data_IF_247456716335
#
_entry.id   IF_247456716335
#
_cell.length_a   1.000
_cell.length_b   1.000
_cell.length_c   1.000
_cell.angle_alpha   90.00
_cell.angle_beta   90.00
_cell.angle_gamma   90.00
#
_symmetry.space_group_name_H-M   'P 1'
#
loop_
_entity.id
_entity.type
_entity.pdbx_description
1 polymer ?
#
# COMPACT_ATOMS: atom_id res chain seq x y z
N UNK A 1 11.34 14.15 19.85
CA UNK A 1 10.57 13.24 19.01
C UNK A 1 10.99 11.66 19.46
N UNK A 2 10.26 10.51 20.06
CA UNK A 2 10.31 9.16 19.94
C UNK A 2 10.61 8.49 18.99
N UNK A 3 11.70 7.95 18.58
CA UNK A 3 11.65 7.02 17.33
C UNK A 3 10.39 5.81 17.21
N UNK A 4 9.84 5.62 18.33
CA UNK A 4 8.81 4.38 18.28
C UNK A 4 7.60 4.82 17.38
N UNK A 5 7.39 6.49 16.99
CA UNK A 5 6.51 6.41 16.52
C UNK A 5 6.58 6.57 14.74
N UNK A 6 7.80 6.43 14.21
CA UNK A 6 8.36 6.72 13.33
C UNK A 6 8.62 5.10 12.30
N UNK A 7 7.92 4.69 11.11
CA UNK A 7 7.94 3.64 10.44
C UNK A 7 8.80 3.87 8.86
N UNK A 8 9.61 2.93 8.80
CA UNK A 8 10.42 2.87 7.36
C UNK A 8 9.48 2.73 6.36
N UNK A 9 9.61 3.71 5.56
CA UNK A 9 8.89 3.59 4.46
C UNK A 9 9.70 3.23 3.21
N UNK A 10 11.01 3.86 2.67
CA UNK A 10 11.62 3.27 1.48
C UNK A 10 12.79 3.61 1.26
N UNK A 11 13.68 3.68 0.38
CA UNK A 11 14.71 4.12 0.51
C UNK A 11 15.04 5.33 -0.70
N UNK A 12 15.86 6.42 -0.68
CA UNK A 12 15.94 7.38 -1.92
C UNK A 12 16.83 6.57 -2.75
N UNK A 13 16.42 6.38 -4.22
CA UNK A 13 16.88 5.58 -5.17
C UNK A 13 18.38 6.19 -6.01
N UNK A 14 17.77 7.46 -6.26
CA UNK A 14 18.16 8.20 -7.78
C UNK A 14 17.50 9.72 -6.82
N UNK A 15 18.27 10.75 -7.91
CA UNK A 15 18.22 11.81 -8.12
C UNK A 15 16.94 11.94 -9.25
N UNK A 16 15.61 12.51 -9.71
CA UNK A 16 14.97 12.49 -11.26
C UNK A 16 15.13 13.78 -11.76
N UNK A 17 15.34 14.57 -11.29
CA UNK A 17 15.91 15.84 -12.15
C UNK A 17 16.48 16.65 -11.50
N UNK A 18 17.04 18.24 -12.06
CA UNK A 18 17.54 19.29 -11.64
C UNK A 18 17.35 19.83 -10.82
N UNK A 19 15.68 20.08 -10.59
CA UNK A 19 15.43 20.84 -9.95
C UNK A 19 14.99 19.94 -8.50
N UNK A 20 16.01 19.13 -8.05
CA UNK A 20 15.84 18.48 -6.70
C UNK A 20 14.87 17.03 -6.72
N UNK A 21 14.40 16.85 -7.22
CA UNK A 21 13.28 15.71 -7.36
C UNK A 21 13.81 14.59 -6.86
N UNK A 22 13.31 13.48 -6.31
CA UNK A 22 14.21 12.26 -6.04
C UNK A 22 13.39 11.34 -6.30
N UNK A 23 13.72 9.93 -6.50
CA UNK A 23 13.03 8.67 -6.88
C UNK A 23 13.54 7.96 -5.41
N UNK A 24 12.28 7.28 -4.93
CA UNK A 24 12.44 7.00 -3.34
C UNK A 24 11.25 5.16 -3.83
N UNK A 25 12.57 4.36 -3.10
CA UNK A 25 11.58 2.28 -3.83
C UNK A 25 11.08 2.30 -2.49
N UNK A 26 10.18 1.85 -2.65
CA UNK A 26 8.66 1.57 -1.55
C UNK A 26 8.46 0.28 -1.56
N UNK A 27 8.22 -0.30 -0.85
CA UNK A 27 7.22 -1.35 -0.92
C UNK A 27 5.48 -1.19 -0.31
N UNK A 28 5.44 -0.09 -0.06
CA UNK A 28 4.06 0.68 -0.16
C UNK A 28 4.06 1.36 -1.66
N UNK A 29 2.39 1.32 -1.11
CA UNK A 29 1.19 2.11 -2.76
C UNK A 29 0.88 2.75 -2.58
N UNK A 30 0.95 3.29 -1.70
CA UNK A 30 1.02 4.91 -1.19
C UNK A 30 1.13 5.82 -0.16
N UNK A 31 1.52 7.14 -0.11
CA UNK A 31 1.68 7.64 0.95
C UNK A 31 0.86 9.11 0.73
N UNK A 32 0.44 9.20 2.62
CA UNK A 32 -0.39 10.44 2.60
C UNK A 32 0.42 11.16 4.23
N UNK A 33 1.48 11.63 3.75
CA UNK A 33 2.26 12.30 4.40
C UNK A 33 2.29 13.66 4.00
N UNK A 34 2.39 14.45 4.87
CA UNK A 34 3.43 15.79 4.54
C UNK A 34 4.35 16.20 5.06
N UNK A 35 5.17 15.06 5.75
CA UNK A 35 6.35 15.53 6.16
C UNK A 35 6.84 14.00 6.25
N UNK A 36 7.82 13.90 5.74
CA UNK A 36 9.12 12.60 5.69
C UNK A 36 10.40 12.82 6.68
N UNK A 37 10.99 11.69 6.73
CA UNK A 37 11.95 12.09 7.72
C UNK A 37 13.11 10.89 7.40
N UNK A 38 14.60 12.03 7.13
CA UNK A 38 15.58 11.50 6.51
C UNK A 38 16.15 10.71 7.19
N UNK A 39 17.02 9.64 7.70
CA UNK A 39 17.83 9.31 8.15
C UNK A 39 19.26 9.75 7.48
N UNK A 40 19.82 10.67 8.37
CA UNK A 40 21.11 11.65 7.75
C UNK A 40 21.82 10.65 9.33
N UNK A 41 23.12 10.10 8.94
CA UNK A 41 24.08 9.91 10.15
C UNK A 41 22.81 8.88 10.99
N UNK A 42 22.97 9.88 12.51
CA UNK A 42 22.12 8.76 13.41
C UNK A 42 20.98 9.92 13.84
N UNK A 43 20.16 10.57 13.20
CA UNK A 43 19.49 11.20 13.25
C UNK A 43 18.38 11.23 11.88
N UNK A 44 17.20 11.25 12.89
CA UNK A 44 15.96 11.76 11.28
C UNK A 44 15.40 13.11 11.64
N UNK A 45 15.82 13.33 10.22
CA UNK A 45 15.64 15.31 9.72
C UNK A 45 14.27 15.25 9.23
N UNK A 46 13.46 16.27 9.62
CA UNK A 46 12.04 15.75 8.80
C UNK A 46 12.19 16.99 7.35
N UNK A 47 11.41 16.68 6.88
CA UNK A 47 11.83 17.31 5.39
C UNK A 47 10.11 17.83 4.72
N UNK A 48 9.34 18.89 4.60
CA UNK A 48 8.35 18.76 4.07
C UNK A 48 8.22 18.33 2.74
N UNK A 49 7.15 17.47 2.71
CA UNK A 49 6.97 17.16 1.37
C UNK A 49 5.89 17.90 0.75
N UNK A 50 6.26 18.00 -0.63
CA UNK A 50 5.24 19.35 -1.17
C UNK A 50 4.34 18.61 -2.01
N UNK A 51 5.15 17.47 -2.73
CA UNK A 51 4.22 16.87 -3.48
C UNK A 51 4.16 15.27 -3.70
N UNK A 52 3.88 13.94 -3.44
CA UNK A 52 4.20 12.76 -4.24
C UNK A 52 3.46 12.03 -5.28
N UNK A 53 3.94 11.79 -6.01
CA UNK A 53 3.26 10.78 -7.09
C UNK A 53 4.27 9.06 -7.44
N UNK A 54 3.14 8.52 -8.02
CA UNK A 54 3.63 7.18 -8.36
C UNK A 54 4.73 6.96 -9.82
N UNK A 55 5.91 6.70 -9.81
CA UNK A 55 6.61 7.33 -10.90
C UNK A 55 6.10 5.42 -12.25
N UNK A 56 6.63 4.50 -10.87
CA UNK A 56 6.16 2.97 -11.53
C UNK A 56 6.26 2.34 -10.29
N UNK A 57 6.36 0.88 -10.64
CA UNK A 57 5.81 -0.12 -9.38
C UNK A 57 6.97 0.12 -8.59
N UNK A 58 6.51 0.63 -7.00
CA UNK A 58 7.50 0.08 -5.86
C UNK A 58 8.43 1.52 -6.34
N UNK A 59 8.28 2.49 -6.96
CA UNK A 59 9.32 4.00 -7.32
C UNK A 59 8.30 4.83 -7.13
N UNK A 60 8.38 5.57 -6.44
CA UNK A 60 7.64 7.08 -5.89
C UNK A 60 9.03 8.35 -6.57
N UNK A 61 8.13 9.53 -7.03
CA UNK A 61 8.85 10.77 -7.49
C UNK A 61 7.98 11.32 -6.28
N UNK A 62 9.57 12.20 -5.15
CA UNK A 62 9.56 12.83 -4.38
C UNK A 62 9.66 14.23 -4.71
N UNK A 63 8.80 15.13 -4.64
CA UNK A 63 9.34 16.53 -4.22
C UNK A 63 9.08 17.09 -2.66
N UNK A 64 10.55 17.66 -2.62
CA UNK A 64 11.08 18.12 -0.89
C UNK A 64 11.27 19.96 -0.98
N UNK A 65 10.44 20.54 -0.18
CA UNK A 65 10.55 21.97 -0.54
C UNK A 65 12.08 22.35 -0.04
N UNK A 66 12.67 21.74 0.78
CA UNK A 66 14.10 22.52 1.09
C UNK A 66 15.27 21.75 0.13
N UNK A 67 14.56 20.39 -0.75
CA UNK A 67 15.71 20.19 -1.55
C UNK A 67 15.51 20.55 -3.36
N UNK A 68 16.03 21.76 -3.54
CA UNK A 68 15.98 22.44 -4.91
C UNK A 68 16.76 22.55 -6.24
N UNK A 69 17.58 21.84 -5.95
CA UNK A 69 18.80 21.15 -6.67
C UNK A 69 19.19 20.31 -6.55
N UNK A 70 19.83 19.28 -8.06
CA UNK A 70 20.45 18.26 -8.05
C UNK A 70 21.99 17.66 -7.22
N UNK A 71 22.35 18.56 -6.91
CA UNK A 71 23.63 18.17 -5.70
C UNK A 71 23.04 17.70 -4.58
N UNK A 72 21.84 19.01 -3.98
CA UNK A 72 21.22 18.52 -2.63
C UNK A 72 20.07 16.93 -2.95
N UNK A 73 19.58 16.38 -4.04
CA UNK A 73 19.08 15.72 -3.94
C UNK A 73 20.48 14.11 -4.17
N UNK A 74 21.27 14.31 -4.72
CA UNK A 74 22.78 13.37 -5.02
C UNK A 74 22.97 13.15 -3.34
N UNK A 75 22.97 13.86 -2.44
CA UNK A 75 23.71 13.81 -1.39
C UNK A 75 22.91 12.94 -0.26
N UNK A 76 21.19 13.13 -0.90
CA UNK A 76 20.31 12.38 -0.15
C UNK A 76 20.20 10.70 -0.80
N UNK A 77 20.63 10.58 -1.94
CA UNK A 77 20.87 9.40 -1.98
C UNK A 77 21.24 8.00 -1.52
N UNK A 78 20.75 6.70 -1.34
CA UNK A 78 20.64 6.01 -0.60
C UNK A 78 20.20 5.71 1.13
N UNK A 79 19.89 7.28 1.29
CA UNK A 79 19.28 7.53 2.80
C UNK A 79 18.08 7.02 2.59
N UNK A 80 17.69 6.81 4.29
CA UNK A 80 16.12 5.41 4.46
C UNK A 80 15.68 6.70 4.51
N UNK A 81 13.85 6.57 4.07
CA UNK A 81 12.70 7.69 4.39
C UNK A 81 11.83 6.59 5.26
N UNK A 82 11.73 7.55 6.36
CA UNK A 82 10.72 7.10 7.35
C UNK A 82 9.65 8.22 7.28
N UNK A 83 8.32 7.83 7.83
CA UNK A 83 6.84 8.48 8.23
C UNK A 83 6.87 7.89 9.57
N UNK A 84 5.62 8.89 9.63
CA UNK A 84 4.62 8.86 11.02
C UNK A 84 3.85 7.49 10.73
N UNK A 85 3.91 6.47 11.98
CA UNK A 85 3.17 5.19 11.80
C UNK A 85 1.43 5.49 11.38
N UNK A 86 1.21 6.70 12.08
CA UNK A 86 -0.61 7.17 12.36
C UNK A 86 -0.68 7.74 11.08
N UNK A 87 0.35 7.79 9.52
CA UNK A 87 0.42 8.80 8.47
C UNK A 87 0.66 7.36 7.20
N UNK A 88 1.19 6.54 8.02
CA UNK A 88 1.02 5.15 7.37
C UNK A 88 -0.34 4.66 6.71
N UNK A 89 -0.65 5.24 5.29
CA UNK A 89 -1.66 4.51 4.57
C UNK A 89 -1.28 2.92 4.17
N UNK A 90 -1.82 2.20 5.34
CA UNK A 90 -1.56 0.97 5.10
C UNK A 90 -2.75 0.73 3.93
N UNK A 91 -2.02 0.35 2.67
CA UNK A 91 -2.97 0.30 1.57
C UNK A 91 -4.65 -0.78 2.13
N UNK A 92 -5.36 -0.32 1.69
CA UNK A 92 -6.79 -0.83 1.73
C UNK A 92 -6.34 -1.78 0.41
N UNK A 93 -5.51 -1.75 -0.40
CA UNK A 93 -5.56 -2.66 -2.31
C UNK A 93 -4.13 -3.60 -1.93
N UNK A 94 -3.50 -3.71 -0.81
CA UNK A 94 -2.83 -5.13 -0.45
C UNK A 94 -3.55 -6.19 0.18
N UNK A 95 -4.65 -6.82 -0.65
CA UNK A 95 -5.23 -7.98 -0.70
C UNK A 95 -4.81 -9.43 -0.57
N UNK A 96 -3.61 -9.07 -0.56
CA UNK A 96 -2.75 -10.89 0.04
C UNK A 96 -2.89 -11.31 1.15
N UNK A 97 -2.92 -10.21 2.44
CA UNK A 97 -3.32 -10.63 3.47
C UNK A 97 -4.90 -11.60 3.62
N UNK A 98 -5.34 -11.38 2.88
CA UNK A 98 -7.09 -12.78 2.12
C UNK A 98 -6.49 -13.59 1.94
N UNK A 99 -5.47 -14.09 1.33
CA UNK A 99 -5.34 -15.59 0.87
C UNK A 99 -5.30 -16.43 1.76
N UNK A 100 -6.07 -17.35 1.79
CA UNK A 100 -6.24 -18.37 2.65
C UNK A 100 -7.00 -17.86 3.59
N UNK A 101 -7.77 -16.86 3.61
CA UNK A 101 -9.24 -16.84 4.57
C UNK A 101 -10.51 -17.83 4.01
N UNK A 102 -11.54 -17.45 4.79
CA UNK A 102 -12.35 -18.53 4.39
C UNK A 102 -13.65 -17.39 4.05
N UNK A 103 -14.14 -17.67 2.85
CA UNK A 103 -14.89 -16.79 2.21
C UNK A 103 -16.61 -16.90 3.15
N UNK A 104 -17.35 -16.45 3.42
CA UNK A 104 -18.80 -16.65 3.38
C UNK A 104 -19.41 -15.35 2.68
N UNK A 105 -20.56 -15.69 2.03
CA UNK A 105 -21.65 -14.65 1.87
C UNK A 105 -22.69 -14.95 2.95
N UNK A 106 -22.56 -13.50 3.55
CA UNK A 106 -23.91 -13.99 4.63
C UNK A 106 -23.29 -14.91 5.58
N UNK A 107 -24.12 -16.02 5.86
CA UNK A 107 -23.70 -16.97 6.52
C UNK A 107 -23.91 -18.45 5.90
N UNK A 108 -23.44 -18.50 4.64
CA UNK A 108 -22.97 -19.66 3.54
C UNK A 108 -21.67 -19.45 3.30
N UNK A 109 -21.07 -20.67 3.72
CA UNK A 109 -19.47 -20.70 3.31
C UNK A 109 -19.52 -20.96 1.86
N UNK A 110 -18.63 -19.98 1.31
CA UNK A 110 -18.33 -20.53 -0.09
C UNK A 110 -17.16 -21.47 -0.40
N UNK A 111 -15.71 -21.11 0.05
CA UNK A 111 -14.68 -21.62 -0.21
C UNK A 111 -13.13 -20.52 0.33
N UNK A 112 -12.38 -21.06 0.57
CA UNK A 112 -11.48 -20.37 0.51
C UNK A 112 -10.88 -19.25 -0.41
N UNK A 113 -10.27 -18.13 -0.07
CA UNK A 113 -9.55 -17.35 -1.04
C UNK A 113 -8.22 -18.11 -1.50
N UNK A 114 -8.07 -18.40 -2.40
CA UNK A 114 -6.83 -18.87 -2.99
C UNK A 114 -5.98 -17.64 -3.66
N UNK A 115 -6.62 -16.76 -4.37
CA UNK A 115 -5.55 -15.69 -4.89
C UNK A 115 -5.97 -14.09 -4.97
N UNK A 116 -5.85 -13.11 -5.65
CA UNK A 116 -6.09 -11.96 -5.76
C UNK A 116 -5.38 -11.60 -7.41
N UNK A 117 -6.26 -10.96 -8.18
CA UNK A 117 -6.35 -10.73 -9.10
C UNK A 117 -6.56 -9.25 -9.18
N UNK A 118 -5.52 -8.07 -9.54
CA UNK A 118 -5.76 -6.56 -8.90
C UNK A 118 -5.98 -6.19 -10.80
N UNK A 119 -7.09 -5.34 -10.95
CA UNK A 119 -7.25 -4.92 -12.27
C UNK A 119 -7.31 -3.41 -12.29
N UNK A 120 -6.93 -2.73 -13.13
CA UNK A 120 -7.30 -1.27 -13.44
C UNK A 120 -8.81 -0.69 -12.75
N UNK A 121 -9.01 -0.38 -11.48
CA UNK A 121 -9.66 0.47 -10.53
C UNK A 121 -10.79 -0.59 -10.33
N UNK A 122 -10.46 -2.14 -10.08
CA UNK A 122 -11.03 -3.29 -9.27
C UNK A 122 -10.65 -4.32 -8.83
N UNK A 123 -10.38 -4.57 -7.54
CA UNK A 123 -9.40 -5.88 -7.65
C UNK A 123 -10.83 -7.05 -7.32
N UNK A 124 -10.30 -8.16 -7.59
CA UNK A 124 -11.07 -9.35 -7.22
C UNK A 124 -10.46 -10.24 -6.68
N UNK A 125 -10.93 -11.01 -5.65
CA UNK A 125 -10.98 -12.45 -5.26
C UNK A 125 -10.62 -13.27 -6.10
N UNK A 126 -10.10 -14.42 -5.87
CA UNK A 126 -10.14 -15.56 -6.72
C UNK A 126 -10.88 -16.53 -5.36
N UNK A 127 -11.63 -17.31 -5.34
CA UNK A 127 -12.09 -18.41 -4.34
C UNK A 127 -12.71 -19.40 -4.88
N UNK A 128 -12.10 -20.68 -4.24
CA UNK A 128 -12.26 -22.13 -5.03
C UNK A 128 -13.61 -22.76 -4.38
N UNK A 129 -14.74 -22.18 -5.40
CA UNK A 129 -16.44 -22.48 -4.92
C UNK A 129 -16.37 -23.34 -5.77
N UNK A 130 -17.16 -24.65 -5.25
CA UNK A 130 -18.17 -25.89 -5.86
C UNK A 130 -16.77 -26.10 -6.79
N UNK A 131 -15.32 -26.62 -6.28
CA UNK A 131 -14.07 -26.90 -6.92
C UNK A 131 -14.00 -25.93 -8.55
N UNK A 132 -14.34 -24.93 -8.35
CA UNK A 132 -14.91 -23.61 -9.80
C UNK A 132 -13.59 -22.58 -8.98
N UNK A 133 -12.55 -22.00 -9.77
CA UNK A 133 -12.47 -20.80 -9.45
C UNK A 133 -13.34 -19.50 -9.88
N UNK A 134 -13.80 -18.83 -9.08
CA UNK A 134 -14.82 -18.07 -9.01
C UNK A 134 -14.15 -16.89 -8.44
N UNK A 135 -14.33 -15.50 -9.37
CA UNK A 135 -13.66 -14.62 -9.42
C UNK A 135 -15.07 -13.72 -8.67
N UNK A 136 -14.57 -12.84 -7.64
CA UNK A 136 -15.69 -12.06 -6.86
C UNK A 136 -14.79 -10.86 -6.72
N UNK A 137 -15.92 -9.88 -6.98
CA UNK A 137 -15.57 -7.90 -6.54
C UNK A 137 -15.02 -8.10 -5.30
N UNK A 138 -13.99 -7.47 -5.43
CA UNK A 138 -13.56 -6.74 -3.69
C UNK A 138 -14.12 -5.22 -3.49
N UNK A 139 -15.22 -5.16 -2.94
CA UNK A 139 -15.08 -3.46 -2.76
C UNK A 139 -15.72 -3.05 -1.79
N UNK A 140 -15.78 -2.13 -0.88
CA UNK A 140 -16.39 -2.07 0.41
C UNK A 140 -17.45 -1.75 0.58
N UNK A 141 -18.32 -1.54 -0.44
CA UNK A 141 -19.83 -2.14 -0.24
C UNK A 141 -20.15 -3.93 0.00
N UNK A 142 -19.49 -4.36 -0.25
CA UNK A 142 -19.53 -5.91 -0.08
C UNK A 142 -19.00 -6.45 1.00
N UNK A 143 -18.16 -6.08 1.16
CA UNK A 143 -17.77 -6.23 2.82
C UNK A 143 -18.60 -6.32 3.97
N UNK A 144 -19.00 -7.06 4.73
CA UNK A 144 -19.73 -7.16 5.87
C UNK A 144 -18.49 -7.21 7.44
N UNK A 145 -17.20 -7.97 7.07
CA UNK A 145 -16.57 -8.02 8.05
C UNK A 145 -15.53 -8.90 7.51
N UNK A 146 -14.38 -8.37 8.44
CA UNK A 146 -12.97 -9.05 7.95
C UNK A 146 -13.00 -9.25 9.23
N UNK A 147 -12.27 -10.58 9.98
CA UNK A 147 -11.75 -11.19 10.94
C UNK A 147 -10.77 -11.66 10.96
N UNK A 148 -9.49 -10.90 10.74
CA UNK A 148 -7.77 -11.08 10.89
C UNK A 148 -7.58 -12.57 11.76
N UNK A 149 -8.03 -12.43 12.96
CA UNK A 149 -7.85 -13.58 13.69
C UNK A 149 -8.38 -14.88 13.27
N UNK A 150 -9.21 -15.20 12.82
CA UNK A 150 -10.09 -16.31 12.85
C UNK A 150 -9.66 -16.61 11.35
N UNK A 151 -9.41 -15.70 10.15
CA UNK A 151 -9.04 -15.54 8.94
C UNK A 151 -10.62 -15.73 8.16
N UNK A 152 -11.34 -14.37 8.74
CA UNK A 152 -12.61 -15.18 7.89
C UNK A 152 -13.32 -14.15 6.99
N UNK A 153 -13.24 -13.95 6.18
CA UNK A 153 -14.03 -12.48 5.27
C UNK A 153 -15.93 -12.75 5.39
N UNK A 154 -16.49 -12.07 5.31
CA UNK A 154 -17.92 -11.58 5.48
C UNK A 154 -18.05 -10.84 4.28
N UNK A 155 -18.99 -11.31 3.48
CA UNK A 155 -19.79 -10.45 2.45
C UNK A 155 -21.04 -11.01 1.96
N UNK A 156 -22.02 -9.61 1.55
CA UNK A 156 -23.05 -9.46 0.98
C UNK A 156 -23.12 -9.13 -0.43
N UNK A 157 -22.72 -10.65 -1.02
CA UNK A 157 -23.15 -10.89 -2.49
C UNK A 157 -24.61 -10.71 -3.15
N UNK A 158 -24.10 -9.79 -4.46
CA UNK A 158 -25.82 -9.59 -5.11
C UNK A 158 -26.24 -11.22 -5.68
N UNK A 159 -27.42 -11.54 -6.02
CA UNK A 159 -27.90 -12.39 -6.10
C UNK A 159 -27.46 -13.31 -7.87
N UNK A 160 -27.14 -13.66 -8.18
CA UNK A 160 -26.67 -14.30 -9.72
C UNK A 160 -25.31 -14.17 -9.90
N UNK A 161 -24.14 -13.54 -8.89
CA UNK A 161 -22.97 -13.23 -9.22
C UNK A 161 -22.32 -14.90 -9.32
N UNK A 162 -22.64 -15.71 -8.33
CA UNK A 162 -21.88 -16.89 -8.17
C UNK A 162 -22.63 -17.89 -9.26
N UNK A 163 -23.40 -17.48 -9.89
CA UNK A 163 -24.18 -18.47 -10.77
C UNK A 163 -23.37 -18.61 -12.30
N UNK A 164 -22.61 -17.54 -12.33
CA UNK A 164 -21.88 -17.05 -13.54
C UNK A 164 -20.06 -17.89 -13.97
#
# INVERSE_FOLDING_TARGET
METDELVFFGTISKPFSFRGQLIVYSKFNSINSKTVFIRIEDSYVPFKLVNSSIHKKNLFKFNLFDVKDEEKAKSLVKKEVYIKKDELVINKDNLEFLINFDLYNKKVYLGPVISIVEKIGQNLIVVDYKNKNTLIPYTEELIVMINKKKRILVMDLPSGLLEI
#
